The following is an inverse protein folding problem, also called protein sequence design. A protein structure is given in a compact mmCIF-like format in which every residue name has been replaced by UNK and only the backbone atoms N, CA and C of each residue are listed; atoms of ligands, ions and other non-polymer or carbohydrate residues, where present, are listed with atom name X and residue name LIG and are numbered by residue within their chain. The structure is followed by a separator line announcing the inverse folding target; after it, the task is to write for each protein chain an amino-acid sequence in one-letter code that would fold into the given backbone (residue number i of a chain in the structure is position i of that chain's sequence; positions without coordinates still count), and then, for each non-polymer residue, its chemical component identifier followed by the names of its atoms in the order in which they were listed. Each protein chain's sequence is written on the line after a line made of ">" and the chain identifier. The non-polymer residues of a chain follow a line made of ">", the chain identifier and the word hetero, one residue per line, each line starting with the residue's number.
data_IF_745360762036
#
_entry.id   IF_745360762036
#
_cell.length_a   1.000
_cell.length_b   1.000
_cell.length_c   1.000
_cell.angle_alpha   90.00
_cell.angle_beta   90.00
_cell.angle_gamma   90.00
#
_symmetry.space_group_name_H-M   'P 1'
#
loop_
_entity.id
_entity.type
_entity.pdbx_description
1 polymer ?
#
# COMPACT_ATOMS: atom_id res chain seq x y z
N UNK A 1 -41.80 3.27 54.82
CA UNK A 1 -41.04 2.20 54.68
C UNK A 1 -41.28 2.19 52.89
N UNK A 2 -40.01 3.09 52.34
CA UNK A 2 -40.10 3.34 50.65
C UNK A 2 -39.36 2.35 49.53
N UNK A 3 -39.92 2.04 49.09
CA UNK A 3 -39.45 0.71 47.39
C UNK A 3 -38.33 1.02 47.14
N UNK A 4 -37.18 0.42 47.17
CA UNK A 4 -35.93 0.12 46.71
C UNK A 4 -35.70 0.07 45.31
N UNK A 5 -35.49 1.34 44.57
CA UNK A 5 -35.50 0.44 42.84
C UNK A 5 -34.05 0.55 42.40
N UNK A 6 -33.72 -0.88 42.35
CA UNK A 6 -32.52 -1.56 41.79
C UNK A 6 -32.27 -1.07 40.06
N UNK A 7 -31.65 0.11 40.07
CA UNK A 7 -31.36 0.26 38.68
C UNK A 7 -30.22 0.01 38.00
N UNK A 8 -30.05 -1.60 37.86
CA UNK A 8 -29.19 -2.29 36.71
C UNK A 8 -29.29 -1.62 35.24
N UNK A 9 -28.11 -0.71 35.48
CA UNK A 9 -27.83 -0.01 33.87
C UNK A 9 -26.46 -1.36 33.45
N UNK A 10 -27.29 -1.97 32.69
CA UNK A 10 -26.32 -3.05 31.48
C UNK A 10 -25.64 -2.23 30.12
N UNK A 11 -24.33 -2.00 31.09
CA UNK A 11 -23.45 -1.20 29.69
C UNK A 11 -23.60 -2.54 28.54
N UNK A 12 -24.01 -1.88 27.17
CA UNK A 12 -24.13 -2.80 26.22
C UNK A 12 -23.26 -3.17 26.46
N UNK A 13 -22.41 -4.42 25.91
CA UNK A 13 -21.06 -5.04 25.93
C UNK A 13 -20.95 -4.96 24.37
N UNK A 14 -20.28 -3.98 23.78
CA UNK A 14 -19.32 -3.53 22.19
C UNK A 14 -19.34 -4.98 21.81
N UNK A 15 -19.72 -5.63 21.00
CA UNK A 15 -20.06 -7.05 20.32
C UNK A 15 -19.15 -6.91 19.43
N UNK A 16 -18.45 -8.00 19.09
CA UNK A 16 -17.16 -7.66 18.20
C UNK A 16 -17.73 -7.59 16.34
N UNK A 17 -18.95 -7.88 16.14
CA UNK A 17 -19.42 -7.78 15.10
C UNK A 17 -19.97 -5.78 15.26
N UNK A 18 -20.19 -4.83 15.90
CA UNK A 18 -20.81 -4.19 15.91
C UNK A 18 -19.34 -2.68 15.53
N UNK A 19 -17.86 -3.42 16.27
CA UNK A 19 -16.69 -3.05 15.77
C UNK A 19 -16.42 -3.35 14.10
N UNK A 20 -16.75 -4.52 14.09
CA UNK A 20 -16.44 -5.06 12.09
C UNK A 20 -17.06 -3.76 11.41
N UNK A 21 -18.74 -3.75 12.00
CA UNK A 21 -19.09 -2.63 11.31
C UNK A 21 -19.05 -1.37 10.92
N UNK A 22 -18.45 -0.75 12.19
CA UNK A 22 -18.13 0.89 12.33
C UNK A 22 -16.85 0.94 11.50
N UNK A 23 -15.98 -0.50 11.06
CA UNK A 23 -14.75 -0.39 10.25
C UNK A 23 -14.77 -0.28 9.17
N UNK A 24 -16.31 -0.99 8.78
CA UNK A 24 -16.73 -1.49 6.93
C UNK A 24 -17.28 0.34 6.70
N UNK A 25 -18.34 0.61 7.71
CA UNK A 25 -18.75 2.13 7.93
C UNK A 25 -17.71 3.69 7.81
N UNK A 26 -17.10 3.35 8.33
CA UNK A 26 -15.62 4.14 8.36
C UNK A 26 -14.71 4.46 7.19
N UNK A 27 -14.81 2.87 6.62
CA UNK A 27 -13.92 3.04 5.38
C UNK A 27 -14.45 3.08 4.07
N UNK A 28 -15.97 2.81 4.03
CA UNK A 28 -16.62 3.21 3.13
C UNK A 28 -16.97 5.17 2.89
N UNK A 29 -17.38 5.72 3.72
CA UNK A 29 -17.33 6.94 3.98
C UNK A 29 -16.09 7.50 3.75
N UNK A 30 -14.81 7.20 4.00
CA UNK A 30 -13.69 7.88 3.66
C UNK A 30 -13.54 7.62 2.16
N UNK A 31 -13.81 6.35 1.71
CA UNK A 31 -13.80 6.08 -0.11
C UNK A 31 -14.70 7.00 -0.76
N UNK A 32 -16.16 7.24 -0.21
CA UNK A 32 -17.17 8.06 -1.10
C UNK A 32 -16.54 9.81 -0.81
N UNK A 33 -15.95 9.89 0.26
CA UNK A 33 -15.54 11.65 0.42
C UNK A 33 -14.22 11.68 -0.44
N UNK A 34 -13.40 10.63 -1.03
CA UNK A 34 -12.61 10.56 -1.69
C UNK A 34 -12.28 10.92 -2.96
N UNK A 35 -13.69 10.46 -3.34
CA UNK A 35 -14.24 10.15 -4.73
C UNK A 35 -15.03 11.78 -5.06
N UNK A 36 -15.60 12.44 -4.00
CA UNK A 36 -16.09 13.17 -4.49
C UNK A 36 -15.22 14.76 -4.21
N UNK A 37 -14.09 14.34 -3.79
CA UNK A 37 -12.68 15.07 -3.51
C UNK A 37 -11.86 14.94 -5.45
N UNK A 38 -12.30 13.72 -5.71
CA UNK A 38 -11.68 13.80 -7.09
C UNK A 38 -12.79 14.55 -8.53
N UNK A 39 -14.08 14.91 -7.87
CA UNK A 39 -15.01 15.17 -8.34
C UNK A 39 -14.90 16.59 -8.61
N UNK A 40 -14.56 17.41 -7.19
CA UNK A 40 -14.63 18.67 -7.51
C UNK A 40 -13.80 19.64 -7.90
N UNK A 41 -12.06 19.24 -7.74
CA UNK A 41 -11.14 19.31 -8.41
C UNK A 41 -10.77 19.58 -10.11
N UNK A 42 -12.27 19.15 -10.31
CA UNK A 42 -12.41 19.85 -12.32
C UNK A 42 -12.95 20.50 -12.60
N UNK A 43 -13.01 22.07 -11.72
CA UNK A 43 -13.78 23.33 -12.04
C UNK A 43 -12.78 24.38 -12.28
N UNK A 44 -12.02 24.79 -13.36
CA UNK A 44 -11.81 25.82 -14.08
C UNK A 44 -10.88 27.10 -13.27
N UNK A 45 -9.23 26.92 -13.71
CA UNK A 45 -8.72 27.46 -13.99
C UNK A 45 -7.41 27.24 -14.36
N UNK A 46 -6.77 26.70 -15.33
CA UNK A 46 -5.39 27.12 -15.91
C UNK A 46 -5.93 26.14 -17.55
N UNK A 47 -5.38 27.55 -18.21
CA UNK A 47 -5.19 28.00 -19.48
C UNK A 47 -4.46 26.38 -20.62
N UNK A 48 -5.29 25.97 -21.47
CA UNK A 48 -5.12 25.17 -22.26
C UNK A 48 -3.45 25.43 -23.04
N UNK A 49 -3.25 23.87 -22.28
CA UNK A 49 -1.69 24.03 -22.35
C UNK A 49 -1.57 22.07 -22.21
N UNK A 50 -1.95 21.82 -23.66
CA UNK A 50 -2.17 19.75 -23.81
C UNK A 50 -2.33 19.42 -22.82
N UNK A 51 -3.88 18.68 -22.36
CA UNK A 51 -4.06 17.61 -21.72
C UNK A 51 -2.58 16.31 -22.46
N UNK A 52 -1.46 16.34 -22.36
CA UNK A 52 -0.76 15.12 -22.68
C UNK A 52 -1.13 13.96 -21.95
N UNK A 53 -1.53 12.75 -22.43
CA UNK A 53 -2.28 11.83 -21.46
C UNK A 53 -0.97 11.80 -20.22
N UNK A 54 -1.36 11.29 -19.07
CA UNK A 54 -0.26 11.41 -17.82
C UNK A 54 0.99 10.64 -18.93
N UNK A 55 2.17 10.66 -19.01
CA UNK A 55 3.16 9.96 -19.65
C UNK A 55 3.80 9.29 -18.77
N UNK A 56 3.36 8.42 -19.05
CA UNK A 56 3.69 6.95 -17.98
C UNK A 56 5.11 7.23 -17.55
N UNK A 57 5.57 8.01 -15.92
CA UNK A 57 6.73 8.77 -15.60
C UNK A 57 7.95 7.96 -15.51
N UNK A 58 8.57 7.42 -16.37
CA UNK A 58 9.92 6.44 -16.37
C UNK A 58 10.48 6.67 -14.92
N UNK A 59 9.81 5.83 -13.85
CA UNK A 59 10.19 5.46 -12.72
C UNK A 59 12.65 5.40 -12.46
N UNK A 60 12.87 6.70 -12.24
CA UNK A 60 14.53 6.28 -12.22
C UNK A 60 15.02 5.14 -11.30
N UNK A 61 15.79 4.61 -11.24
CA UNK A 61 16.37 3.86 -9.87
C UNK A 61 16.69 4.94 -9.08
N UNK A 62 17.04 6.25 -9.03
CA UNK A 62 17.07 7.20 -7.82
C UNK A 62 15.81 7.22 -7.04
N UNK A 63 14.60 7.36 -7.61
CA UNK A 63 13.20 7.36 -7.28
C UNK A 63 12.82 5.74 -6.60
N UNK A 64 13.02 4.73 -7.35
CA UNK A 64 12.88 3.42 -6.44
C UNK A 64 14.31 3.16 -5.36
N UNK A 65 15.46 3.80 -5.45
CA UNK A 65 16.11 3.88 -4.18
C UNK A 65 15.30 4.63 -3.00
N UNK A 66 15.33 5.90 -3.23
CA UNK A 66 14.22 6.68 -2.32
C UNK A 66 13.44 6.40 -1.50
N UNK A 67 12.71 5.33 -2.29
CA UNK A 67 11.85 4.63 -1.21
C UNK A 67 12.23 3.05 -0.31
N UNK A 68 13.74 3.64 0.05
CA UNK A 68 14.33 2.70 0.81
C UNK A 68 13.89 0.95 0.40
N UNK A 69 14.56 0.45 -0.75
CA UNK A 69 13.63 -1.07 -0.95
C UNK A 69 14.45 -1.67 0.19
N UNK A 70 13.75 -3.00 0.46
CA UNK A 70 14.44 -4.35 0.99
C UNK A 70 15.30 -4.72 0.88
N UNK A 71 16.71 -5.37 1.31
CA UNK A 71 17.70 -6.03 0.69
C UNK A 71 17.57 -7.88 1.32
N UNK A 72 17.09 -8.46 0.10
CA UNK A 72 17.03 -9.56 0.61
C UNK A 72 18.50 -10.49 1.00
N UNK A 73 18.87 -11.11 1.75
CA UNK A 73 20.09 -11.59 2.59
C UNK A 73 20.07 -13.17 2.01
N UNK A 74 18.91 -13.77 1.20
CA UNK A 74 19.07 -15.00 1.09
C UNK A 74 18.84 -16.50 2.51
N UNK A 75 19.01 -15.62 3.81
CA UNK A 75 19.16 -16.94 5.19
C UNK A 75 17.24 -17.08 5.28
N UNK A 76 16.49 -16.41 5.25
CA UNK A 76 14.86 -16.81 5.03
C UNK A 76 14.29 -17.40 4.39
N UNK A 77 14.48 -18.27 3.64
CA UNK A 77 14.22 -19.68 3.01
C UNK A 77 13.18 -18.71 1.96
N UNK A 78 12.12 -19.51 1.60
CA UNK A 78 10.99 -19.48 0.69
C UNK A 78 9.87 -18.30 1.21
N UNK A 79 9.66 -18.30 2.69
CA UNK A 79 8.67 -17.25 3.22
C UNK A 79 9.60 -15.99 3.52
N UNK A 80 10.83 -16.01 3.73
CA UNK A 80 11.32 -14.53 3.64
C UNK A 80 11.58 -13.95 1.73
N UNK A 81 11.44 -14.81 1.06
CA UNK A 81 11.02 -14.84 -0.75
C UNK A 81 10.21 -14.08 -0.60
N UNK A 82 9.18 -14.36 -0.57
CA UNK A 82 8.04 -13.91 -0.48
C UNK A 82 7.63 -12.26 0.00
N UNK A 83 7.94 -12.65 0.99
CA UNK A 83 7.56 -11.52 1.86
C UNK A 83 8.80 -10.22 1.52
N UNK A 84 9.77 -10.81 0.44
CA UNK A 84 10.83 -9.83 -0.37
C UNK A 84 10.07 -9.11 -1.65
N UNK A 85 9.41 -10.24 -2.11
CA UNK A 85 8.54 -9.73 -3.85
C UNK A 85 7.54 -8.74 -3.41
N UNK A 86 7.22 -8.88 -2.25
CA UNK A 86 5.72 -8.40 -2.12
C UNK A 86 5.75 -6.67 -1.47
N UNK A 87 7.53 -7.05 -0.61
CA UNK A 87 7.60 -5.43 -0.36
C UNK A 87 8.46 -4.48 -1.62
N UNK A 88 8.92 -5.45 -2.63
CA UNK A 88 9.61 -4.56 -3.89
C UNK A 88 8.13 -4.39 -4.34
N UNK A 89 7.54 -4.99 -4.90
CA UNK A 89 6.10 -4.77 -5.70
C UNK A 89 5.33 -3.31 -4.97
N UNK A 90 5.29 -3.16 -3.60
CA UNK A 90 4.40 -1.84 -3.12
C UNK A 90 5.56 -0.49 -3.76
N UNK A 91 7.46 -1.20 -2.80
CA UNK A 91 8.00 0.11 -3.32
C UNK A 91 8.29 0.26 -4.81
N UNK A 92 7.78 -0.45 -5.52
CA UNK A 92 7.53 -0.17 -7.33
C UNK A 92 6.54 0.52 -7.76
N UNK A 93 5.61 0.42 -6.84
CA UNK A 93 4.14 1.08 -7.01
C UNK A 93 4.25 2.24 -6.18
N UNK A 94 4.51 2.99 -5.29
CA UNK A 94 5.16 3.72 -4.28
C UNK A 94 6.22 4.87 -5.83
N UNK A 95 6.95 4.20 -6.15
CA UNK A 95 7.73 4.93 -7.37
C UNK A 95 7.02 5.30 -8.72
N UNK A 96 6.00 5.19 -8.62
CA UNK A 96 5.42 4.85 -10.42
C UNK A 96 6.47 4.14 -11.07
N UNK A 97 6.70 3.28 -10.84
CA UNK A 97 7.85 1.91 -11.89
C UNK A 97 7.03 1.91 -12.67
N UNK A 98 6.87 1.85 -14.15
CA UNK A 98 6.57 0.90 -14.94
C UNK A 98 7.32 -0.40 -15.16
N UNK A 99 6.19 -1.49 -15.16
CA UNK A 99 6.42 -2.97 -15.46
C UNK A 99 7.89 -3.21 -15.68
N UNK A 100 8.54 -2.63 -16.68
CA UNK A 100 9.85 -3.39 -17.11
C UNK A 100 10.87 -2.77 -16.20
N UNK A 101 10.40 -1.61 -15.39
CA UNK A 101 11.27 -1.52 -14.21
C UNK A 101 11.89 -2.06 -13.30
N UNK A 102 10.47 -2.75 -12.58
CA UNK A 102 10.55 -3.91 -11.75
C UNK A 102 11.38 -4.67 -11.65
N UNK A 103 11.43 -5.49 -12.66
CA UNK A 103 12.96 -6.52 -12.95
C UNK A 103 14.19 -6.34 -12.55
N UNK A 104 14.54 -4.78 -12.95
CA UNK A 104 16.04 -4.47 -12.99
C UNK A 104 16.14 -4.06 -11.79
N UNK A 105 15.21 -3.32 -11.46
CA UNK A 105 15.45 -2.43 -9.91
C UNK A 105 15.46 -3.47 -9.01
N UNK A 106 14.42 -4.81 -8.75
CA UNK A 106 14.68 -5.85 -7.62
C UNK A 106 15.98 -6.48 -7.81
N UNK A 107 16.69 -7.06 -8.22
CA UNK A 107 17.85 -7.47 -9.51
C UNK A 107 19.07 -6.15 -8.17
N UNK A 108 18.79 -5.53 -8.29
CA UNK A 108 19.85 -4.47 -8.00
C UNK A 108 19.68 -4.51 -6.16
N UNK A 109 18.67 -5.16 -5.56
CA UNK A 109 18.36 -5.43 -4.24
C UNK A 109 18.54 -6.55 -3.55
N UNK A 110 19.08 -7.95 -4.54
CA UNK A 110 19.65 -8.60 -4.02
C UNK A 110 20.90 -8.95 -3.99
N UNK A 111 21.34 -9.28 -3.07
CA UNK A 111 22.49 -9.78 -2.48
C UNK A 111 23.75 -10.28 -3.50
N UNK A 112 25.09 -9.91 -3.74
CA UNK A 112 25.73 -11.13 -4.59
C UNK A 112 25.50 -12.23 -3.80
N UNK A 113 25.55 -12.67 -2.71
CA UNK A 113 25.62 -14.22 -2.35
C UNK A 113 24.44 -15.06 -3.29
N UNK A 114 22.91 -14.30 -3.48
CA UNK A 114 21.95 -14.64 -4.39
C UNK A 114 21.86 -14.86 -5.38
N UNK A 115 22.47 -14.02 -6.46
CA UNK A 115 22.76 -13.60 -7.98
C UNK A 115 23.95 -15.07 -8.07
N UNK A 116 24.95 -15.14 -7.26
CA UNK A 116 25.54 -16.50 -7.67
C UNK A 116 25.02 -17.77 -7.21
N UNK A 117 23.96 -18.08 -6.69
CA UNK A 117 23.24 -19.19 -6.20
C UNK A 117 22.06 -19.34 -7.42
N UNK A 118 21.64 -18.56 -8.14
CA UNK A 118 20.92 -18.69 -9.53
C UNK A 118 21.69 -19.17 -10.60
N UNK A 119 23.20 -18.31 -10.65
CA UNK A 119 23.82 -18.60 -11.92
C UNK A 119 24.47 -20.00 -11.76
N UNK A 120 24.14 -20.87 -10.93
CA UNK A 120 24.43 -22.52 -10.58
C UNK A 120 23.39 -23.57 -10.79
N UNK A 121 22.13 -22.75 -11.22
CA UNK A 121 20.59 -23.42 -10.94
C UNK A 121 20.12 -23.35 -12.45
N UNK A 122 21.12 -22.86 -13.57
CA UNK A 122 20.54 -22.27 -14.88
C UNK A 122 21.44 -22.91 -15.61
#
# INVERSE_FOLDING_TARGET
>A
MAPKRTSTSAVPAMTQTAIKKLIVDSVATALEAQAATMENTNNTNRNTGEREAPIARKCIYKEFMSCQPFNFKGMEGAVGLIRWFKRTELVCSRSNCTEDCKVKFATGTLTVRFIRSIDYVV
#
